data_IF_803495970000
#
_entry.id   IF_803495970000
#
_cell.length_a   1.000
_cell.length_b   1.000
_cell.length_c   1.000
_cell.angle_alpha   90.00
_cell.angle_beta   90.00
_cell.angle_gamma   90.00
#
_symmetry.space_group_name_H-M   'P 1'
#
loop_
_entity.id
_entity.type
_entity.pdbx_description
1 polymer ?
#
# COMPACT_ATOMS: atom_id res chain seq x y z
N UNK A 1 47.21 15.31 26.72
CA UNK A 1 46.56 14.55 25.76
C UNK A 1 45.99 13.43 26.27
N UNK A 2 44.22 13.58 27.25
CA UNK A 2 43.92 13.01 27.61
C UNK A 2 42.91 12.40 26.50
N UNK A 3 42.97 11.24 26.00
CA UNK A 3 42.36 10.18 25.12
C UNK A 3 41.03 9.92 26.39
N UNK A 4 39.96 10.68 26.04
CA UNK A 4 38.48 10.71 25.51
C UNK A 4 37.72 8.98 24.72
N UNK A 5 38.14 8.53 25.80
CA UNK A 5 37.46 6.94 25.33
C UNK A 5 35.95 7.06 25.16
N UNK A 6 35.37 7.13 23.70
CA UNK A 6 34.40 7.32 23.17
C UNK A 6 33.02 5.94 23.82
N UNK A 7 32.24 6.46 24.36
CA UNK A 7 31.54 5.40 24.47
C UNK A 7 31.05 4.50 23.31
N UNK A 8 31.73 3.31 23.43
CA UNK A 8 30.99 2.89 21.92
C UNK A 8 29.65 2.25 22.19
N UNK A 9 28.97 2.81 21.98
CA UNK A 9 26.78 2.45 21.46
C UNK A 9 27.39 1.29 21.41
N UNK A 10 26.73 0.50 22.52
CA UNK A 10 26.02 -0.66 22.75
C UNK A 10 25.17 -1.06 21.38
N UNK A 11 25.40 -1.93 20.57
CA UNK A 11 24.71 -2.17 19.67
C UNK A 11 23.10 -2.79 20.05
N UNK A 12 22.16 -2.63 20.21
CA UNK A 12 20.60 -2.63 20.38
C UNK A 12 21.16 -4.65 20.02
N UNK A 13 21.21 -5.42 21.21
CA UNK A 13 21.17 -6.85 21.18
C UNK A 13 19.87 -6.93 20.27
N UNK A 14 19.24 -7.91 19.33
CA UNK A 14 17.74 -8.29 18.77
C UNK A 14 17.37 -9.15 19.88
N UNK A 15 15.98 -8.84 20.16
CA UNK A 15 15.29 -9.88 20.81
C UNK A 15 15.61 -11.31 21.40
N UNK A 16 16.01 -11.58 20.05
CA UNK A 16 16.27 -13.19 19.96
C UNK A 16 17.73 -13.27 20.50
N UNK A 17 18.91 -12.43 20.50
CA UNK A 17 20.13 -12.94 21.08
C UNK A 17 19.55 -12.15 22.67
N UNK A 18 18.90 -11.91 23.50
CA UNK A 18 18.30 -11.48 24.10
C UNK A 18 18.12 -13.14 25.16
N UNK A 19 16.97 -13.54 24.31
CA UNK A 19 16.01 -14.73 24.62
C UNK A 19 16.89 -15.68 24.76
N UNK A 20 18.15 -15.83 23.87
CA UNK A 20 19.08 -17.18 23.57
C UNK A 20 20.10 -17.03 25.06
N UNK A 21 20.42 -15.55 25.02
CA UNK A 21 21.24 -15.55 26.39
C UNK A 21 20.66 -15.61 27.96
N UNK A 22 19.99 -15.68 28.21
CA UNK A 22 18.24 -15.67 29.06
C UNK A 22 18.35 -16.96 29.15
N UNK A 23 17.92 -18.16 27.97
CA UNK A 23 17.79 -19.35 28.01
C UNK A 23 19.31 -20.07 28.62
N UNK A 24 20.37 -19.80 27.80
CA UNK A 24 21.41 -20.21 28.23
C UNK A 24 22.04 -20.37 29.96
N UNK A 25 21.66 -19.06 30.23
CA UNK A 25 21.57 -19.11 31.60
C UNK A 25 20.91 -19.74 32.47
N UNK A 26 19.64 -20.18 31.95
CA UNK A 26 18.71 -20.56 32.79
C UNK A 26 19.35 -22.25 33.00
N UNK A 27 19.41 -22.63 31.72
CA UNK A 27 20.18 -24.24 31.60
C UNK A 27 21.39 -24.03 32.26
N UNK A 28 22.25 -23.78 32.22
CA UNK A 28 23.26 -23.31 32.96
C UNK A 28 23.34 -23.50 34.60
N UNK A 29 22.56 -22.72 34.85
CA UNK A 29 22.31 -22.88 36.02
C UNK A 29 21.32 -23.77 37.47
N UNK A 30 20.56 -24.86 36.11
CA UNK A 30 19.51 -25.73 36.33
C UNK A 30 20.59 -26.70 36.64
N UNK A 31 21.76 -26.84 35.49
CA UNK A 31 22.59 -27.91 35.38
C UNK A 31 23.49 -28.10 36.93
N UNK A 32 23.84 -26.91 37.43
CA UNK A 32 24.59 -26.28 38.68
C UNK A 32 24.14 -26.90 39.82
N UNK A 33 22.53 -26.77 40.06
CA UNK A 33 21.83 -26.95 40.48
C UNK A 33 21.69 -28.15 41.04
N UNK A 34 22.25 -29.07 40.01
CA UNK A 34 22.29 -30.55 39.86
C UNK A 34 23.82 -30.89 40.71
N UNK A 35 24.05 -30.47 41.82
CA UNK A 35 25.00 -30.18 42.51
C UNK A 35 25.63 -32.20 42.79
N UNK A 36 26.85 -32.93 42.90
CA UNK A 36 27.89 -33.85 42.74
C UNK A 36 28.06 -33.45 44.55
N UNK A 37 27.80 -33.31 45.13
CA UNK A 37 27.79 -33.54 46.55
C UNK A 37 26.88 -33.67 47.19
N UNK A 38 25.66 -32.76 46.79
CA UNK A 38 24.51 -33.54 47.35
C UNK A 38 23.77 -34.88 47.02
N UNK A 39 24.38 -35.58 45.82
CA UNK A 39 24.23 -36.64 44.98
C UNK A 39 24.88 -37.76 46.11
N UNK A 40 26.42 -36.81 46.23
CA UNK A 40 27.35 -38.10 47.02
C UNK A 40 26.55 -38.60 48.58
N UNK A 41 26.48 -37.25 48.81
CA UNK A 41 25.57 -37.30 50.33
C UNK A 41 24.26 -37.78 50.75
N UNK A 42 23.48 -38.04 49.44
CA UNK A 42 22.54 -38.90 49.62
C UNK A 42 22.17 -40.42 49.13
N UNK A 43 23.82 -40.50 48.45
CA UNK A 43 24.11 -41.87 48.73
C UNK A 43 24.79 -42.39 49.07
N UNK A 44 25.74 -42.03 50.59
CA UNK A 44 26.50 -42.35 51.38
C UNK A 44 26.13 -43.41 51.92
N UNK A 45 24.92 -43.53 52.68
CA UNK A 45 24.52 -44.38 53.77
C UNK A 45 24.51 -46.52 52.79
N UNK A 46 24.64 -46.04 51.50
CA UNK A 46 23.82 -46.91 50.77
C UNK A 46 24.81 -47.56 50.09
N UNK A 47 26.12 -46.80 49.51
CA UNK A 47 26.99 -47.54 48.01
C UNK A 47 28.53 -47.65 48.83
N UNK A 48 29.39 -48.36 48.19
CA UNK A 48 30.34 -48.59 48.66
C UNK A 48 31.70 -47.81 48.08
N UNK A 49 32.72 -47.49 48.21
CA UNK A 49 33.90 -46.55 48.33
C UNK A 49 33.78 -46.58 46.53
N UNK A 50 34.33 -47.99 45.70
CA UNK A 50 33.86 -48.20 44.54
C UNK A 50 32.88 -47.84 43.54
N UNK A 51 31.94 -47.78 44.00
CA UNK A 51 30.66 -47.48 43.47
C UNK A 51 29.98 -46.05 43.77
N UNK A 52 31.17 -45.22 44.67
CA UNK A 52 31.40 -43.85 44.38
C UNK A 52 31.78 -43.18 42.67
N UNK A 53 33.06 -43.66 42.54
CA UNK A 53 33.31 -43.37 41.33
C UNK A 53 32.77 -43.73 40.01
N UNK A 54 31.38 -44.95 40.07
CA UNK A 54 30.54 -45.05 39.24
C UNK A 54 29.48 -44.01 39.29
N UNK A 55 29.23 -43.82 40.84
CA UNK A 55 27.84 -42.45 40.77
C UNK A 55 28.63 -41.27 40.87
N UNK A 56 30.05 -40.81 40.23
CA UNK A 56 30.79 -39.74 39.50
C UNK A 56 30.23 -39.81 38.01
N UNK A 57 30.56 -40.71 37.57
CA UNK A 57 30.57 -41.18 35.99
C UNK A 57 29.26 -40.64 35.90
N UNK A 58 27.81 -41.54 36.38
CA UNK A 58 26.60 -41.87 35.87
C UNK A 58 26.30 -40.01 36.37
N UNK A 59 26.57 -39.45 37.00
CA UNK A 59 26.56 -37.89 37.55
C UNK A 59 26.75 -37.14 36.40
N UNK A 60 28.04 -37.07 35.77
CA UNK A 60 28.62 -36.37 35.06
C UNK A 60 27.83 -36.63 33.44
N UNK A 61 27.70 -37.79 33.07
CA UNK A 61 26.51 -38.34 32.13
C UNK A 61 24.65 -37.79 32.58
N UNK A 62 24.65 -37.47 33.57
CA UNK A 62 23.08 -36.89 33.62
C UNK A 62 23.06 -35.22 33.47
N UNK A 63 24.09 -35.16 33.78
CA UNK A 63 24.55 -33.39 33.65
C UNK A 63 24.96 -33.43 32.24
N UNK A 64 25.33 -34.08 31.51
CA UNK A 64 25.03 -34.06 29.58
C UNK A 64 24.03 -34.38 29.54
N UNK A 65 22.82 -35.15 29.43
CA UNK A 65 21.95 -35.84 29.21
C UNK A 65 21.00 -34.49 29.23
N UNK A 66 21.08 -34.18 30.43
CA UNK A 66 20.07 -32.71 30.90
C UNK A 66 20.39 -31.55 30.34
N UNK A 67 21.54 -30.94 29.99
CA UNK A 67 22.16 -30.01 29.24
C UNK A 67 21.30 -29.97 27.89
N UNK A 68 21.87 -31.52 26.99
CA UNK A 68 21.27 -31.57 26.04
C UNK A 68 20.15 -31.62 25.57
N UNK A 69 18.98 -32.10 26.64
CA UNK A 69 17.61 -32.45 26.29
C UNK A 69 16.87 -31.01 26.46
N UNK A 70 17.63 -30.26 27.51
CA UNK A 70 17.06 -29.26 27.62
C UNK A 70 17.40 -28.18 26.40
N UNK A 71 18.73 -27.98 26.10
CA UNK A 71 18.85 -27.56 24.88
C UNK A 71 18.08 -27.73 23.08
N UNK A 72 17.64 -28.90 23.21
CA UNK A 72 17.11 -29.65 22.31
C UNK A 72 15.31 -29.06 22.12
N UNK A 73 15.17 -29.55 23.47
CA UNK A 73 13.36 -29.17 23.66
C UNK A 73 13.65 -27.40 23.49
N UNK A 74 14.21 -26.64 23.98
CA UNK A 74 14.23 -25.14 23.75
C UNK A 74 14.48 -25.04 22.43
N UNK A 75 15.05 -25.25 21.17
CA UNK A 75 15.56 -25.24 20.25
C UNK A 75 13.81 -25.99 19.14
N UNK A 76 13.45 -26.93 19.63
CA UNK A 76 11.95 -27.71 19.14
C UNK A 76 10.72 -26.44 19.53
N UNK A 77 11.09 -25.56 20.46
CA UNK A 77 10.08 -24.28 21.31
C UNK A 77 10.14 -23.49 20.37
N UNK A 78 11.26 -22.81 19.75
CA UNK A 78 11.64 -21.75 18.97
C UNK A 78 10.86 -22.59 17.73
N UNK A 79 11.22 -23.45 16.92
CA UNK A 79 10.89 -23.72 15.85
C UNK A 79 9.43 -23.99 15.76
N UNK A 80 8.52 -24.61 17.02
CA UNK A 80 6.83 -25.21 16.65
C UNK A 80 6.57 -23.73 16.84
N UNK A 81 6.85 -22.75 17.23
CA UNK A 81 6.17 -20.73 17.91
C UNK A 81 6.71 -20.09 16.40
N UNK A 82 7.54 -20.42 16.52
CA UNK A 82 8.34 -19.46 14.95
C UNK A 82 8.81 -18.09 15.29
N UNK A 83 9.94 -18.19 16.76
CA UNK A 83 9.66 -17.51 18.12
C UNK A 83 10.71 -16.87 17.40
N UNK A 84 12.19 -16.97 16.85
CA UNK A 84 12.81 -16.44 15.52
C UNK A 84 12.40 -15.54 14.73
N UNK A 85 10.73 -15.35 14.20
CA UNK A 85 10.35 -14.71 13.38
C UNK A 85 9.38 -13.46 14.03
N UNK A 86 8.53 -13.93 14.75
CA UNK A 86 8.02 -13.25 15.81
C UNK A 86 8.62 -11.98 16.56
N UNK A 87 9.86 -12.14 17.05
CA UNK A 87 10.81 -11.52 17.77
C UNK A 87 11.70 -10.45 16.80
N UNK A 88 12.10 -11.13 15.42
CA UNK A 88 12.30 -9.95 14.88
C UNK A 88 11.46 -9.05 13.80
N UNK A 89 10.25 -9.63 13.87
CA UNK A 89 8.56 -8.74 13.29
C UNK A 89 8.56 -7.29 14.93
N UNK A 90 9.08 -7.95 15.83
CA UNK A 90 8.52 -7.33 16.96
C UNK A 90 9.82 -6.18 16.95
N UNK A 91 11.30 -6.92 17.00
CA UNK A 91 12.13 -5.93 16.07
C UNK A 91 11.81 -4.72 15.71
N UNK A 92 11.03 -5.59 14.18
CA UNK A 92 11.20 -4.03 13.24
C UNK A 92 9.93 -2.82 13.89
N UNK A 93 8.97 -3.61 14.18
CA UNK A 93 7.74 -2.92 14.91
C UNK A 93 8.12 -1.98 15.55
N UNK A 94 9.28 -1.88 16.48
CA UNK A 94 9.71 -1.63 17.51
C UNK A 94 10.73 -0.31 16.91
N UNK A 95 11.01 -0.66 15.82
CA UNK A 95 11.87 0.79 14.94
C UNK A 95 11.06 1.56 13.95
N UNK A 96 10.14 0.76 13.20
CA UNK A 96 9.00 1.49 13.03
C UNK A 96 8.33 2.17 13.95
N UNK A 97 8.01 2.52 15.08
CA UNK A 97 7.48 2.55 15.83
C UNK A 97 8.26 3.67 16.48
N UNK A 98 9.59 4.17 16.70
CA UNK A 98 10.66 4.96 17.02
C UNK A 98 10.62 5.98 16.05
N UNK A 99 10.37 5.91 14.97
CA UNK A 99 10.50 7.09 13.71
C UNK A 99 9.12 7.58 13.21
N UNK A 100 7.77 7.13 14.42
CA UNK A 100 6.53 7.69 14.14
C UNK A 100 6.60 8.87 15.30
N UNK A 101 5.66 9.77 15.08
CA UNK A 101 5.47 10.58 16.53
C UNK A 101 4.55 9.85 17.18
N UNK A 102 4.82 10.53 18.37
CA UNK A 102 4.28 9.84 19.62
C UNK A 102 2.90 10.01 19.60
N UNK A 103 2.08 9.02 20.00
CA UNK A 103 0.77 8.83 19.94
C UNK A 103 -0.08 9.05 21.47
N UNK A 104 -0.24 10.42 21.90
CA UNK A 104 -1.36 10.39 23.05
C UNK A 104 -2.20 8.86 23.49
N UNK A 105 -2.53 8.33 22.71
CA UNK A 105 -3.37 7.45 23.27
C UNK A 105 -3.24 6.16 22.63
N UNK A 106 -3.09 5.13 22.79
CA UNK A 106 -3.19 3.66 22.55
C UNK A 106 -4.20 2.79 22.85
N UNK A 107 -5.85 3.50 21.83
CA UNK A 107 -6.49 2.58 21.84
C UNK A 107 -6.47 1.35 21.38
N UNK A 108 -6.78 0.54 22.14
CA UNK A 108 -6.87 -0.79 21.28
C UNK A 108 -8.03 -0.56 19.71
N UNK A 109 -7.49 -1.00 18.58
CA UNK A 109 -9.19 -0.63 17.59
C UNK A 109 -9.79 -1.56 17.81
N UNK A 110 -11.07 -1.08 17.43
CA UNK A 110 -12.07 -1.77 17.31
C UNK A 110 -12.31 -3.08 16.69
N UNK A 111 -12.68 -4.56 16.04
CA UNK A 111 -12.78 -5.03 15.33
C UNK A 111 -13.21 -4.48 13.85
N UNK A 112 -14.05 -3.58 14.21
CA UNK A 112 -14.71 -2.97 12.58
C UNK A 112 -13.67 -1.56 12.62
N UNK A 113 -12.76 -1.08 13.22
CA UNK A 113 -11.55 0.00 12.59
C UNK A 113 -11.19 -0.69 12.27
N UNK A 114 -10.68 -2.00 12.56
CA UNK A 114 -9.60 -3.16 12.16
C UNK A 114 -10.39 -3.47 10.46
N UNK A 115 -11.40 -3.62 10.42
CA UNK A 115 -11.79 -4.01 9.04
C UNK A 115 -12.16 -2.73 7.93
N UNK A 116 -12.13 -1.51 8.48
CA UNK A 116 -12.46 -0.48 7.98
C UNK A 116 -10.98 -0.14 7.32
N UNK A 117 -10.11 -0.55 7.92
CA UNK A 117 -8.65 0.18 7.68
C UNK A 117 -7.95 -1.03 7.10
N UNK A 118 -8.52 -2.18 6.94
CA UNK A 118 -8.40 -2.85 5.67
C UNK A 118 -8.98 -3.04 4.09
N UNK A 119 -9.69 -2.22 4.31
CA UNK A 119 -10.98 -1.95 3.16
C UNK A 119 -10.32 -0.82 2.48
N UNK A 120 -9.98 0.25 3.75
CA UNK A 120 -9.17 2.01 3.47
C UNK A 120 -8.53 1.96 2.23
N UNK A 121 -7.42 1.42 2.37
CA UNK A 121 -6.54 1.74 1.04
C UNK A 121 -7.07 1.22 0.10
N UNK A 122 -8.11 0.24 -0.43
CA UNK A 122 -8.62 0.10 -1.19
C UNK A 122 -9.59 1.23 -2.19
N UNK A 123 -10.15 1.28 -1.14
CA UNK A 123 -11.57 2.09 -1.70
C UNK A 123 -10.76 3.43 -1.74
N UNK A 124 -9.67 4.24 -0.86
CA UNK A 124 -8.96 5.62 -1.67
C UNK A 124 -8.46 5.18 -3.20
N UNK A 125 -7.71 4.33 -3.54
CA UNK A 125 -7.93 3.96 -4.78
C UNK A 125 -8.69 3.79 -5.85
N UNK A 126 -9.80 3.32 -5.74
CA UNK A 126 -11.03 3.77 -6.47
C UNK A 126 -11.61 4.81 -6.23
N UNK A 127 -11.51 5.54 -5.47
CA UNK A 127 -11.86 6.84 -5.53
C UNK A 127 -11.46 7.64 -6.17
N UNK A 128 -10.19 7.78 -6.39
CA UNK A 128 -9.24 8.05 -6.98
C UNK A 128 -9.43 8.09 -8.68
N UNK A 129 -9.60 6.97 -8.75
CA UNK A 129 -9.70 6.29 -10.46
C UNK A 129 -11.26 6.58 -11.39
N UNK A 130 -12.46 6.43 -9.96
CA UNK A 130 -13.55 7.37 -10.65
C UNK A 130 -13.47 8.67 -10.81
N UNK A 131 -12.79 9.76 -9.74
CA UNK A 131 -12.92 10.99 -9.66
C UNK A 131 -11.77 11.51 -10.95
N UNK A 132 -10.89 10.44 -11.38
CA UNK A 132 -10.34 10.65 -13.01
C UNK A 132 -11.23 10.72 -14.25
N UNK A 133 -12.10 9.89 -13.99
CA UNK A 133 -12.70 9.52 -14.95
C UNK A 133 -14.34 9.98 -15.05
N UNK A 134 -14.68 10.79 -14.01
CA UNK A 134 -15.46 11.96 -13.74
C UNK A 134 -14.58 13.35 -14.42
N UNK A 135 -13.86 13.44 -14.35
CA UNK A 135 -13.11 14.59 -14.90
C UNK A 135 -12.73 14.38 -15.95
N UNK A 136 -12.39 13.10 -17.08
CA UNK A 136 -12.18 13.04 -17.98
C UNK A 136 -13.74 13.08 -18.88
N UNK A 137 -14.82 12.42 -18.32
CA UNK A 137 -15.98 12.88 -18.89
C UNK A 137 -16.20 13.77 -19.06
N UNK A 138 -16.23 14.48 -17.67
CA UNK A 138 -16.70 15.97 -18.02
C UNK A 138 -15.89 16.82 -18.88
N UNK A 139 -14.76 17.05 -19.17
CA UNK A 139 -13.87 17.77 -19.88
C UNK A 139 -14.09 17.53 -21.23
N UNK A 140 -14.64 15.97 -21.71
CA UNK A 140 -15.19 15.57 -22.73
C UNK A 140 -16.74 15.95 -23.42
N UNK A 141 -17.42 16.15 -22.08
CA UNK A 141 -18.96 16.86 -22.06
C UNK A 141 -18.39 18.18 -22.48
N UNK A 142 -17.98 18.72 -21.95
CA UNK A 142 -17.46 20.67 -22.38
C UNK A 142 -17.29 20.52 -23.07
N UNK A 143 -16.02 19.73 -24.01
CA UNK A 143 -16.02 19.90 -25.23
C UNK A 143 -17.10 19.70 -26.57
N UNK A 144 -18.07 19.18 -26.28
CA UNK A 144 -18.89 18.37 -26.94
C UNK A 144 -20.26 19.67 -27.06
N UNK A 145 -20.03 20.12 -25.97
CA UNK A 145 -21.09 21.73 -25.80
C UNK A 145 -20.38 22.23 -26.46
N UNK A 146 -19.32 22.94 -27.01
CA UNK A 146 -18.49 23.98 -27.33
C UNK A 146 -18.63 23.64 -28.72
N UNK A 147 -18.20 21.92 -29.68
CA UNK A 147 -18.61 21.84 -30.42
C UNK A 147 -20.05 21.97 -31.02
N UNK A 148 -21.14 21.44 -30.08
CA UNK A 148 -22.47 22.06 -30.68
C UNK A 148 -22.85 23.33 -30.61
N UNK A 149 -22.22 24.29 -29.58
CA UNK A 149 -22.78 25.54 -29.80
C UNK A 149 -21.92 26.56 -31.03
N UNK A 150 -21.01 26.26 -32.00
CA UNK A 150 -20.20 26.48 -32.87
C UNK A 150 -21.32 26.16 -33.90
N UNK A 151 -21.62 24.40 -33.92
CA UNK A 151 -22.77 24.15 -35.07
C UNK A 151 -23.80 25.19 -35.32
N UNK A 152 -24.51 24.92 -33.57
CA UNK A 152 -25.59 26.19 -33.71
C UNK A 152 -25.43 27.34 -34.16
N UNK A 153 -24.59 27.93 -34.26
CA UNK A 153 -24.08 29.07 -34.76
C UNK A 153 -23.74 29.18 -36.16
N UNK A 154 -23.16 28.50 -36.69
CA UNK A 154 -22.90 28.27 -38.35
C UNK A 154 -24.16 27.45 -38.99
N UNK A 155 -25.25 27.11 -38.40
CA UNK A 155 -26.55 26.80 -38.91
C UNK A 155 -27.70 28.00 -39.06
N UNK A 156 -27.04 28.89 -38.06
CA UNK A 156 -27.92 30.22 -37.85
C UNK A 156 -27.50 31.28 -39.01
N UNK A 157 -26.39 31.45 -38.83
CA UNK A 157 -25.68 31.87 -39.99
C UNK A 157 -26.41 31.81 -41.31
N UNK A 158 -26.09 30.01 -41.80
CA UNK A 158 -26.84 29.67 -43.07
C UNK A 158 -28.53 29.83 -43.05
N UNK A 159 -29.07 30.10 -42.30
CA UNK A 159 -30.59 30.36 -42.38
C UNK A 159 -30.76 31.88 -42.84
N UNK A 160 -29.93 32.88 -42.23
CA UNK A 160 -29.74 33.75 -42.28
C UNK A 160 -29.78 34.19 -43.52
N UNK A 161 -28.17 33.82 -44.52
CA UNK A 161 -27.92 33.63 -45.92
C UNK A 161 -29.04 33.28 -46.59
N UNK A 162 -29.84 32.22 -46.67
CA UNK A 162 -30.91 31.57 -47.67
C UNK A 162 -31.80 32.60 -47.09
N UNK A 163 -32.35 32.93 -46.17
CA UNK A 163 -32.86 34.07 -46.19
C UNK A 163 -33.46 35.60 -46.62
N UNK A 164 -31.92 35.99 -46.95
CA UNK A 164 -31.18 36.86 -47.36
C UNK A 164 -31.88 36.36 -48.95
N UNK A 165 -30.83 35.62 -49.61
CA UNK A 165 -31.77 34.93 -50.81
C UNK A 165 -32.61 34.50 -51.53
N UNK A 166 -33.40 34.40 -50.47
CA UNK A 166 -34.99 34.62 -50.58
C UNK A 166 -35.58 35.46 -50.65
N UNK A 167 -35.49 36.78 -49.90
CA UNK A 167 -36.36 38.14 -50.10
C UNK A 167 -35.67 38.29 -51.53
N UNK A 168 -34.21 38.28 -52.06
CA UNK A 168 -33.88 39.02 -52.92
C UNK A 168 -34.43 38.71 -54.11
N UNK A 169 -34.87 36.93 -54.34
CA UNK A 169 -35.53 36.57 -55.24
C UNK A 169 -37.05 36.64 -55.48
N UNK A 170 -37.54 37.39 -54.39
CA UNK A 170 -38.80 38.11 -53.94
C UNK A 170 -38.89 39.01 -54.52
N UNK A 171 -38.12 40.18 -54.43
CA UNK A 171 -38.30 41.25 -54.82
C UNK A 171 -37.69 41.26 -56.65
N UNK A 172 -36.99 40.39 -56.85
CA UNK A 172 -36.67 40.25 -58.35
C UNK A 172 -38.25 39.49 -59.09
N UNK A 173 -38.52 38.69 -58.59
CA UNK A 173 -40.10 38.17 -58.82
C UNK A 173 -40.50 39.09 -59.35
N UNK A 174 -41.04 40.29 -58.52
CA UNK A 174 -42.08 41.02 -58.16
C UNK A 174 -41.87 42.07 -59.31
N UNK A 175 -40.38 42.80 -59.51
CA UNK A 175 -39.58 43.37 -60.73
C UNK A 175 -40.02 43.05 -61.85
N UNK A 176 -39.82 41.28 -61.69
CA UNK A 176 -40.15 40.50 -63.10
C UNK A 176 -41.68 40.67 -63.51
N UNK A 177 -42.45 40.58 -62.61
CA UNK A 177 -43.94 40.57 -62.80
C UNK A 177 -44.54 42.70 -63.32
N UNK A 178 -43.68 43.05 -62.50
CA UNK A 178 -44.39 44.84 -62.68
C UNK A 178 -43.84 45.18 -64.04
N UNK A 179 -42.58 44.50 -64.65
CA UNK A 179 -42.40 44.56 -65.81
C UNK A 179 -43.73 44.70 -66.68
N UNK A 180 -43.68 46.05 -68.23
CA UNK A 180 -45.02 45.82 -69.40
C UNK A 180 -43.36 44.42 -69.89
N UNK A 181 -44.77 43.87 -70.52
CA UNK A 181 -44.13 42.47 -71.41
C UNK A 181 -43.80 42.80 -72.59
N UNK A 182 -43.53 44.27 -73.19
CA UNK A 182 -42.73 44.65 -74.02
C UNK A 182 -41.56 44.51 -73.97
N UNK A 183 -41.46 45.45 -72.49
CA UNK A 183 -39.93 45.56 -72.03
C UNK A 183 -38.90 44.26 -71.74
N UNK A 184 -39.79 43.28 -71.01
CA UNK A 184 -39.20 41.94 -70.88
C UNK A 184 -38.87 41.18 -72.74
N UNK A 185 -39.75 41.06 -73.52
CA UNK A 185 -39.41 40.72 -74.92
C UNK A 185 -37.89 41.55 -75.60
N UNK A 186 -37.87 42.68 -75.19
CA UNK A 186 -36.43 43.45 -75.28
C UNK A 186 -35.31 43.33 -74.75
N UNK A 187 -35.46 42.77 -73.59
CA UNK A 187 -34.34 42.30 -72.87
C UNK A 187 -34.07 40.54 -73.07
N UNK A 188 -34.67 39.65 -73.59
CA UNK A 188 -34.70 38.20 -73.71
C UNK A 188 -34.09 38.85 -75.32
N UNK A 189 -34.45 39.52 -76.05
CA UNK A 189 -34.11 39.56 -77.66
C UNK A 189 -32.45 40.11 -77.01
N UNK A 190 -31.96 41.23 -76.47
CA UNK A 190 -30.55 41.37 -75.86
C UNK A 190 -29.70 40.26 -75.73
N UNK A 191 -30.18 39.43 -74.73
CA UNK A 191 -29.75 38.82 -74.05
C UNK A 191 -29.12 37.46 -74.72
N UNK A 192 -29.73 37.33 -75.86
CA UNK A 192 -29.66 35.76 -77.40
C UNK A 192 -28.49 36.74 -78.00
N UNK A 193 -28.70 37.81 -77.84
CA UNK A 193 -27.66 38.49 -79.26
C UNK A 193 -26.26 38.96 -79.00
N UNK A 194 -25.91 38.90 -77.68
CA UNK A 194 -24.97 39.00 -76.86
C UNK A 194 -24.17 37.33 -76.71
N UNK A 195 -24.72 36.54 -77.25
CA UNK A 195 -24.17 35.28 -77.12
C UNK A 195 -23.63 34.64 -78.77
N UNK A 196 -23.08 35.46 -79.11
CA UNK A 196 -22.31 35.93 -81.12
C UNK A 196 -20.70 36.54 -80.76
#
# INVERSE_FOLDING_TARGET
MSQESTPIAKKDKSTNEKFDEVTDKWVKLTVKTFNLKSVKEAFRPILPKEGMEELENAHIQAQDFIDTELRNKLQEIKEKYQLNEKMQHLDNLMKEAKDRPPIEKRVLPTPEQIARSMIYESKEKERTRLQEEFNTLKAENDLLLQQLIEKKRELRGEIEIINETLEDTEKTFDIAFTLPLNDMTELSYRIDTTKV
#
